data_IF_687564206463
#
_entry.id   IF_687564206463
#
_cell.length_a   1.000
_cell.length_b   1.000
_cell.length_c   1.000
_cell.angle_alpha   90.00
_cell.angle_beta   90.00
_cell.angle_gamma   90.00
#
_symmetry.space_group_name_H-M   'P 1'
#
loop_
_entity.id
_entity.type
_entity.pdbx_description
1 polymer ?
#
# COMPACT_ATOMS: atom_id res chain seq x y z
N UNK A 1 16.48 8.15 1.33
CA UNK A 1 16.69 9.74 2.12
C UNK A 1 17.19 9.87 3.53
N UNK A 2 17.38 10.97 3.80
CA UNK A 2 17.47 11.23 5.41
C UNK A 2 16.14 11.03 5.85
N UNK A 3 15.34 12.01 5.13
CA UNK A 3 13.76 12.15 5.79
C UNK A 3 12.78 10.95 5.68
N UNK A 4 13.75 9.68 5.60
CA UNK A 4 12.87 8.60 5.76
C UNK A 4 12.94 7.70 6.12
N UNK A 5 14.44 8.10 7.20
CA UNK A 5 14.93 7.24 8.49
C UNK A 5 14.76 7.73 9.78
N UNK A 6 14.18 6.58 10.47
CA UNK A 6 13.68 6.97 12.00
C UNK A 6 15.47 6.58 12.71
N UNK A 7 15.65 7.06 14.01
CA UNK A 7 16.37 6.98 15.21
C UNK A 7 17.42 6.55 14.77
N UNK A 8 17.07 5.00 14.58
CA UNK A 8 17.82 3.65 14.71
C UNK A 8 19.13 3.84 13.18
N UNK A 9 18.14 4.85 12.33
CA UNK A 9 18.73 4.82 11.29
C UNK A 9 18.96 4.16 10.28
N UNK A 10 17.52 3.49 10.43
CA UNK A 10 16.69 2.47 9.33
C UNK A 10 15.66 3.18 8.64
N UNK A 11 15.66 2.75 7.33
CA UNK A 11 13.98 2.90 7.06
C UNK A 11 12.78 2.87 7.95
N UNK A 12 11.66 4.17 8.08
CA UNK A 12 10.58 3.52 8.78
C UNK A 12 9.67 2.73 8.16
N UNK A 13 8.67 1.89 8.57
CA UNK A 13 7.56 1.69 7.90
C UNK A 13 6.86 3.03 7.26
N UNK A 14 6.25 3.87 7.69
CA UNK A 14 5.65 4.66 6.64
C UNK A 14 6.40 4.81 5.50
N UNK A 15 7.49 5.20 5.38
CA UNK A 15 8.65 5.01 4.45
C UNK A 15 8.47 4.12 3.47
N UNK A 16 8.55 2.96 4.04
CA UNK A 16 8.64 1.56 3.19
C UNK A 16 6.87 1.46 2.04
N UNK A 17 5.85 1.82 3.32
CA UNK A 17 4.50 1.87 2.38
C UNK A 17 4.62 3.06 1.59
N UNK A 18 5.16 4.33 1.72
CA UNK A 18 5.40 5.45 1.35
C UNK A 18 5.60 4.62 -0.68
N UNK A 19 6.96 4.20 -0.66
CA UNK A 19 7.39 3.39 -1.97
C UNK A 19 6.67 2.76 -2.50
N UNK A 20 6.15 1.52 -2.27
CA UNK A 20 4.79 0.76 -2.50
C UNK A 20 3.90 1.43 -3.05
N UNK A 21 3.32 2.38 -1.99
CA UNK A 21 2.17 3.55 -2.92
C UNK A 21 2.56 3.95 -3.97
N UNK A 22 3.95 4.91 -4.01
CA UNK A 22 4.29 5.74 -5.25
C UNK A 22 4.32 4.63 -6.33
N UNK A 23 5.12 3.16 -6.05
CA UNK A 23 5.36 2.82 -6.83
C UNK A 23 4.32 2.22 -7.98
N UNK A 24 3.36 1.87 -6.89
CA UNK A 24 1.70 1.82 -7.99
C UNK A 24 1.14 2.97 -8.77
N UNK A 25 1.33 4.49 -8.23
CA UNK A 25 0.95 5.09 -8.66
C UNK A 25 1.43 5.13 -9.92
N UNK A 26 2.86 5.19 -9.79
CA UNK A 26 3.88 5.21 -11.36
C UNK A 26 3.92 4.38 -12.34
N UNK A 27 3.61 3.39 -11.87
CA UNK A 27 3.29 2.39 -12.76
C UNK A 27 2.09 2.19 -13.68
N UNK A 28 0.52 2.95 -12.57
CA UNK A 28 -0.38 3.36 -13.02
C UNK A 28 -0.30 4.23 -14.57
N UNK A 29 0.33 5.14 -14.05
CA UNK A 29 1.05 6.29 -14.91
C UNK A 29 1.46 5.95 -16.31
N UNK A 30 2.55 5.02 -16.37
CA UNK A 30 3.55 4.26 -17.50
C UNK A 30 2.65 3.78 -18.19
N UNK A 31 1.07 3.05 -17.55
CA UNK A 31 0.31 2.63 -18.25
C UNK A 31 -0.93 3.04 -19.05
N UNK A 32 -0.60 4.64 -18.66
CA UNK A 32 -1.64 5.51 -19.08
C UNK A 32 -3.26 5.53 -18.28
N UNK A 33 -3.13 4.97 -17.43
CA UNK A 33 -3.89 4.55 -15.98
C UNK A 33 -3.77 5.93 -14.97
N UNK A 34 -2.88 7.07 -15.17
CA UNK A 34 -2.93 8.15 -14.19
C UNK A 34 -4.07 8.67 -13.59
N UNK A 35 -3.96 9.68 -13.40
CA UNK A 35 -4.90 10.25 -12.36
C UNK A 35 -5.69 11.36 -13.66
N UNK A 36 -5.21 11.43 -14.76
CA UNK A 36 -6.65 11.98 -15.80
C UNK A 36 -7.39 11.17 -16.30
N UNK A 37 -7.06 9.76 -15.79
CA UNK A 37 -8.26 8.77 -16.11
C UNK A 37 -9.45 8.77 -14.75
N UNK A 38 -9.03 9.27 -13.90
CA UNK A 38 -10.29 9.30 -12.92
C UNK A 38 -11.03 10.39 -13.09
N UNK A 39 -10.38 11.40 -14.11
CA UNK A 39 -11.19 12.55 -14.62
C UNK A 39 -12.20 12.59 -15.92
N UNK A 40 -11.97 11.76 -17.08
CA UNK A 40 -12.60 10.68 -17.59
C UNK A 40 -13.66 9.91 -17.14
N UNK A 41 -13.16 8.85 -16.38
CA UNK A 41 -14.03 7.85 -15.97
C UNK A 41 -14.89 7.84 -14.96
N UNK A 42 -14.77 8.68 -13.96
CA UNK A 42 -15.18 9.28 -12.74
C UNK A 42 -14.73 8.25 -11.74
N UNK A 43 -13.90 6.49 -11.91
CA UNK A 43 -13.58 5.72 -11.15
C UNK A 43 -12.22 5.31 -10.86
N UNK A 44 -11.67 4.90 -9.41
CA UNK A 44 -10.51 5.03 -9.32
C UNK A 44 -10.39 3.57 -8.60
N UNK A 45 -8.96 3.18 -8.13
CA UNK A 45 -8.08 2.42 -7.76
C UNK A 45 -8.05 2.84 -6.29
N UNK A 46 -8.65 2.18 -4.86
CA UNK A 46 -8.48 2.39 -3.99
C UNK A 46 -7.94 1.35 -2.67
N UNK A 47 -6.98 1.75 -2.50
CA UNK A 47 -6.48 0.93 -1.29
C UNK A 47 -7.65 -0.08 -0.48
N UNK A 48 -7.65 -1.23 -0.15
CA UNK A 48 -8.26 -1.69 0.97
C UNK A 48 -7.95 -2.12 1.82
N UNK A 49 -6.81 -3.09 1.88
CA UNK A 49 -5.26 -3.85 2.67
C UNK A 49 -4.27 -4.05 2.01
N UNK A 50 -3.22 -3.98 3.11
CA UNK A 50 -1.94 -4.30 2.73
C UNK A 50 -1.80 -5.81 3.70
N UNK A 51 -1.12 -6.41 3.43
CA UNK A 51 -0.32 -7.43 3.87
C UNK A 51 1.52 -7.13 3.43
N UNK A 52 1.88 -6.77 4.69
CA UNK A 52 3.53 -6.48 4.37
C UNK A 52 4.41 -7.11 5.18
N UNK A 53 5.26 -8.24 4.83
CA UNK A 53 6.11 -9.05 5.06
C UNK A 53 7.91 -8.27 4.93
N UNK A 54 8.50 -7.95 6.22
CA UNK A 54 9.86 -7.61 6.24
C UNK A 54 10.66 -8.32 6.76
N UNK A 55 11.35 -8.84 6.02
CA UNK A 55 12.73 -9.42 6.33
C UNK A 55 13.88 -8.80 7.16
N UNK A 56 14.20 -7.42 6.74
CA UNK A 56 14.67 -6.24 7.18
C UNK A 56 14.51 -5.21 6.92
N UNK A 57 15.27 -4.04 7.50
CA UNK A 57 14.79 -2.30 7.03
C UNK A 57 16.03 -2.21 6.26
N UNK A 58 15.94 -1.48 4.94
CA UNK A 58 17.07 -0.92 4.57
C UNK A 58 17.51 0.31 5.31
N UNK A 59 19.03 0.51 5.40
CA UNK A 59 19.54 1.68 5.96
C UNK A 59 20.14 2.97 5.21
N UNK A 60 20.45 3.81 6.12
CA UNK A 60 20.66 4.70 5.37
C UNK A 60 21.87 4.83 4.33
N UNK A 61 21.63 5.46 2.97
CA UNK A 61 22.61 5.48 1.88
C UNK A 61 22.10 4.10 1.36
N UNK A 62 22.12 3.09 1.79
CA UNK A 62 21.75 1.85 0.96
C UNK A 62 20.84 1.94 -0.44
N UNK A 63 21.28 1.78 -1.33
CA UNK A 63 20.10 2.02 -2.98
C UNK A 63 19.13 0.77 -2.49
N UNK A 64 18.25 0.91 -3.06
CA UNK A 64 16.41 -0.18 -3.03
C UNK A 64 16.11 -0.10 -4.65
N UNK A 65 15.85 -1.19 -5.10
CA UNK A 65 14.76 -1.08 -6.06
C UNK A 65 13.67 -1.34 -5.66
N UNK A 66 12.14 -1.02 -6.04
CA UNK A 66 11.06 -0.99 -5.35
C UNK A 66 10.37 -1.66 -6.95
N UNK A 67 9.59 -2.96 -6.80
CA UNK A 67 8.79 -3.43 -7.96
C UNK A 67 7.14 -4.13 -7.80
N UNK A 68 6.56 -3.65 -8.29
CA UNK A 68 5.10 -3.86 -8.26
C UNK A 68 4.33 -4.78 -9.43
N UNK A 69 3.68 -5.42 -9.70
CA UNK A 69 2.78 -6.11 -10.63
C UNK A 69 1.16 -6.46 -10.13
N UNK A 70 0.28 -6.34 -10.61
CA UNK A 70 -0.90 -6.97 -10.68
C UNK A 70 -0.67 -8.24 -11.14
N UNK A 71 -2.07 -8.91 -10.16
CA UNK A 71 -1.59 -10.43 -10.21
C UNK A 71 -2.91 -10.99 -10.79
N UNK A 72 -4.19 -10.59 -10.11
CA UNK A 72 -5.49 -10.88 -10.56
C UNK A 72 -6.34 -9.86 -10.38
N UNK A 73 -7.39 -10.13 -11.37
CA UNK A 73 -8.80 -9.09 -11.41
C UNK A 73 -9.63 -9.59 -11.47
N UNK A 74 -10.40 -9.40 -9.93
CA UNK A 74 -11.99 -10.51 -10.05
C UNK A 74 -13.60 -9.49 -9.52
N UNK A 75 -14.13 -9.12 -10.45
CA UNK A 75 -15.06 -8.71 -9.95
C UNK A 75 -14.68 -6.71 -9.97
N UNK A 76 -14.90 -6.14 -9.04
CA UNK A 76 -14.28 -5.17 -8.35
C UNK A 76 -12.96 -4.98 -8.02
N UNK A 77 -12.25 -5.69 -7.70
CA UNK A 77 -11.18 -5.95 -6.96
C UNK A 77 -9.72 -6.23 -8.02
N UNK A 78 -8.53 -5.63 -7.66
CA UNK A 78 -7.35 -5.70 -8.26
C UNK A 78 -6.68 -6.39 -6.84
N UNK A 79 -5.60 -7.07 -7.65
CA UNK A 79 -4.41 -7.93 -6.40
C UNK A 79 -3.22 -7.57 -6.83
N UNK A 80 -2.40 -7.14 -5.90
CA UNK A 80 -1.07 -6.60 -6.56
C UNK A 80 0.17 -7.26 -5.60
N UNK A 81 1.13 -7.55 -6.18
CA UNK A 81 2.43 -7.76 -5.40
C UNK A 81 3.37 -6.77 -5.67
N UNK A 82 4.46 -6.56 -4.26
CA UNK A 82 5.76 -5.93 -4.24
C UNK A 82 6.73 -6.56 -3.90
N UNK A 83 7.44 -6.15 -4.11
CA UNK A 83 8.79 -6.54 -3.48
C UNK A 83 9.82 -5.00 -3.77
N UNK A 84 10.34 -4.99 -2.76
CA UNK A 84 11.76 -4.42 -1.89
C UNK A 84 13.07 -4.74 -2.29
N UNK A 85 14.16 -4.60 -2.58
CA UNK A 85 15.06 -5.33 -3.24
C UNK A 85 16.59 -3.99 -2.83
N UNK A 86 17.75 -4.92 -2.51
CA UNK A 86 18.67 -4.26 -2.70
C UNK A 86 19.53 -4.19 -4.44
N UNK A 87 20.06 -3.38 -4.37
CA UNK A 87 21.15 -3.79 -6.04
C UNK A 87 21.72 -5.26 -6.04
N UNK A 88 21.69 -6.13 -4.75
CA UNK A 88 21.97 -7.53 -5.36
C UNK A 88 20.89 -8.77 -5.47
N UNK A 89 19.81 -7.65 -5.48
CA UNK A 89 18.47 -8.69 -5.35
C UNK A 89 18.66 -9.47 -4.36
N UNK A 90 19.19 -8.99 -3.12
CA UNK A 90 18.87 -9.02 -1.26
C UNK A 90 16.71 -8.54 -1.03
N UNK A 91 16.07 -9.61 -0.89
CA UNK A 91 14.78 -8.92 -0.85
C UNK A 91 14.82 -8.77 0.97
N UNK A 92 14.62 -7.34 0.71
CA UNK A 92 14.36 -6.75 2.21
C UNK A 92 13.00 -6.88 2.60
N UNK A 93 11.76 -6.92 2.23
CA UNK A 93 10.77 -6.58 2.09
C UNK A 93 9.71 -6.82 0.77
N UNK A 94 8.50 -7.39 0.95
CA UNK A 94 7.64 -7.73 -0.12
C UNK A 94 6.13 -7.92 0.86
N UNK A 95 5.18 -7.61 -0.32
CA UNK A 95 3.98 -7.37 0.22
C UNK A 95 2.82 -7.72 -0.95
N UNK A 96 1.82 -7.87 -0.67
CA UNK A 96 0.55 -8.27 -0.72
C UNK A 96 -0.53 -6.98 -0.79
N UNK A 97 -1.11 -6.78 -1.47
CA UNK A 97 -2.20 -5.43 -1.78
C UNK A 97 -3.56 -5.69 -2.71
N UNK A 98 -4.64 -5.58 -1.32
CA UNK A 98 -5.64 -5.40 -2.47
C UNK A 98 -6.87 -4.07 -2.57
N UNK A 99 -7.10 -3.88 -3.75
CA UNK A 99 -7.58 -2.60 -4.46
C UNK A 99 -9.08 -2.97 -4.85
N UNK A 100 -9.94 -1.74 -4.08
CA UNK A 100 -11.09 -2.03 -4.68
C UNK A 100 -11.26 -0.71 -5.69
N UNK A 101 -11.94 -0.97 -6.97
CA UNK A 101 -12.43 -0.38 -8.18
C UNK A 101 -13.67 0.63 -7.74
N UNK A 102 -13.85 1.76 -7.55
CA UNK A 102 -14.84 2.42 -7.04
C UNK A 102 -15.32 3.48 -8.49
N UNK A 103 -16.35 3.57 -8.43
CA UNK A 103 -17.20 4.99 -9.16
C UNK A 103 -17.15 6.02 -8.34
N UNK A 104 -16.09 7.07 -8.20
CA UNK A 104 -16.06 8.11 -6.91
C UNK A 104 -16.83 8.72 -7.03
N UNK A 105 -17.93 9.23 -8.30
CA UNK A 105 -19.31 10.38 -7.52
C UNK A 105 -20.38 9.12 -7.11
N UNK A 106 -20.11 7.82 -6.66
CA UNK A 106 -21.58 7.28 -5.92
C UNK A 106 -20.73 6.76 -4.70
N UNK A 107 -19.18 6.49 -4.96
CA UNK A 107 -18.43 6.15 -3.68
C UNK A 107 -18.85 4.18 -3.40
N UNK A 108 -19.22 3.78 -4.30
CA UNK A 108 -19.74 2.38 -4.66
C UNK A 108 -18.85 1.41 -5.41
N UNK A 109 -17.99 0.27 -4.75
CA UNK A 109 -17.56 -0.74 -6.31
C UNK A 109 -18.39 -0.67 -6.88
N UNK A 110 -17.92 -0.81 -8.13
CA UNK A 110 -17.82 -0.62 -9.59
C UNK A 110 -17.57 -2.19 -10.23
N UNK A 111 -18.08 -2.50 -11.12
CA UNK A 111 -17.07 -3.86 -12.10
C UNK A 111 -15.78 -3.09 -12.73
N UNK A 112 -14.47 -4.23 -12.55
CA UNK A 112 -13.58 -3.33 -13.18
C UNK A 112 -13.85 -3.86 -15.04
N UNK A 113 -13.35 -2.82 -15.85
CA UNK A 113 -14.09 -2.73 -17.18
C UNK A 113 -13.00 -3.88 -17.75
N UNK A 114 -13.45 -3.94 -19.04
CA UNK A 114 -12.39 -4.66 -19.88
C UNK A 114 -11.17 -4.08 -20.46
N UNK A 115 -11.66 -3.07 -20.53
CA UNK A 115 -10.18 -1.63 -20.80
C UNK A 115 -9.64 -1.28 -19.93
N UNK A 116 -9.89 -1.48 -18.68
CA UNK A 116 -9.13 -1.62 -17.41
C UNK A 116 -7.90 -2.22 -17.12
N UNK A 117 -8.75 -3.67 -17.07
CA UNK A 117 -7.93 -4.92 -16.71
C UNK A 117 -7.11 -5.24 -18.00
N UNK A 118 -7.52 -4.93 -19.25
CA UNK A 118 -6.49 -5.10 -20.13
C UNK A 118 -5.16 -4.28 -20.13
N UNK A 119 -5.60 -3.16 -19.98
CA UNK A 119 -4.33 -1.77 -19.50
C UNK A 119 -3.13 -2.43 -18.91
N UNK A 120 -3.53 -3.34 -17.59
CA UNK A 120 -2.60 -4.14 -16.99
C UNK A 120 -2.10 -5.52 -17.28
N UNK A 121 -0.78 -5.49 -17.63
CA UNK A 121 -0.23 -6.71 -18.12
C UNK A 121 -0.39 -7.69 -16.36
N UNK A 122 -0.84 -8.90 -16.25
CA UNK A 122 -0.81 -9.50 -15.19
C UNK A 122 0.42 -10.56 -15.00
N UNK A 123 1.35 -10.28 -13.79
CA UNK A 123 2.36 -11.53 -14.01
C UNK A 123 1.83 -12.25 -12.57
N UNK A 124 3.02 -12.93 -12.82
CA UNK A 124 3.08 -13.91 -11.85
C UNK A 124 2.55 -14.10 -10.12
N UNK A 125 1.21 -14.40 -8.78
CA UNK A 125 1.44 -14.09 -8.07
C UNK A 125 2.54 -14.88 -7.17
N UNK A 126 3.14 -13.48 -6.38
CA UNK A 126 4.15 -14.30 -5.35
C UNK A 126 4.06 -15.17 -4.67
N UNK A 127 5.21 -16.22 -4.49
CA UNK A 127 4.80 -17.03 -3.73
C UNK A 127 5.53 -16.74 -2.12
N UNK A 128 4.22 -16.41 -1.23
CA UNK A 128 4.52 -16.24 -0.36
C UNK A 128 2.88 -16.30 0.43
N UNK A 129 2.78 -16.80 1.79
CA UNK A 129 1.91 -17.03 2.55
C UNK A 129 0.67 -15.97 2.30
N UNK A 130 -0.32 -15.61 2.12
CA UNK A 130 -1.47 -14.96 1.78
C UNK A 130 -2.41 -15.04 3.08
N UNK A 131 -2.46 -14.03 3.93
CA UNK A 131 -3.56 -13.50 5.10
C UNK A 131 -4.61 -13.52 4.42
N UNK A 132 -5.90 -14.04 5.07
CA UNK A 132 -7.13 -13.93 5.15
C UNK A 132 -7.53 -12.37 4.54
N UNK A 133 -8.55 -12.47 3.91
CA UNK A 133 -8.94 -10.60 3.20
C UNK A 133 -9.80 -10.23 4.50
N UNK A 134 -10.21 -10.84 5.27
CA UNK A 134 -11.42 -10.56 6.39
C UNK A 134 -10.21 -10.61 7.77
N UNK A 135 -10.14 -9.32 8.55
CA UNK A 135 -9.72 -8.99 9.76
C UNK A 135 -10.67 -9.17 10.58
N UNK A 136 -10.51 -9.86 11.12
CA UNK A 136 -11.37 -10.03 12.66
C UNK A 136 -11.24 -9.00 13.92
N UNK A 137 -11.93 -8.57 13.63
CA UNK A 137 -11.47 -7.53 14.66
C UNK A 137 -12.10 -8.19 16.41
N UNK A 138 -11.40 -7.77 17.28
CA UNK A 138 -11.88 -8.87 18.72
C UNK A 138 -12.99 -8.16 19.23
N UNK A 139 -13.91 -9.09 20.31
CA UNK A 139 -15.02 -8.11 20.44
C UNK A 139 -14.72 -7.25 21.65
N UNK A 140 -13.93 -7.33 22.35
CA UNK A 140 -13.47 -6.71 23.50
C UNK A 140 -12.90 -5.26 23.45
N UNK A 141 -12.59 -4.86 22.32
CA UNK A 141 -11.93 -3.62 21.62
C UNK A 141 -12.56 -2.68 22.77
N UNK A 142 -11.48 -1.56 23.03
CA UNK A 142 -12.13 -0.47 24.09
C UNK A 142 -11.41 1.00 23.20
N UNK A 143 -11.80 1.84 23.10
CA UNK A 143 -11.83 2.89 22.83
C UNK A 143 -10.41 3.68 23.57
N UNK A 144 -9.58 3.69 22.98
CA UNK A 144 -8.20 4.32 24.05
C UNK A 144 -8.00 5.85 23.71
N UNK A 145 -8.16 6.31 22.54
CA UNK A 145 -8.41 7.44 22.32
C UNK A 145 -8.55 8.23 21.25
N UNK A 146 -8.86 8.97 20.25
CA UNK A 146 -9.22 10.26 19.60
C UNK A 146 -7.98 10.60 18.76
N UNK A 147 -7.95 10.37 17.49
CA UNK A 147 -6.56 11.23 16.77
C UNK A 147 -7.44 12.39 15.63
N UNK A 148 -7.03 13.86 15.73
CA UNK A 148 -7.83 14.50 15.18
C UNK A 148 -6.98 15.05 13.47
N UNK A 149 -7.80 14.28 12.28
CA UNK A 149 -6.80 14.61 11.29
C UNK A 149 -6.46 16.06 10.63
N UNK A 150 -5.19 16.28 10.42
CA UNK A 150 -4.71 17.74 10.46
C UNK A 150 -4.68 17.52 8.85
N UNK A 151 -4.30 18.84 7.96
CA UNK A 151 -4.23 19.36 6.58
C UNK A 151 -3.07 18.37 6.13
N UNK A 152 -1.87 17.99 6.85
CA UNK A 152 -0.83 17.19 6.42
C UNK A 152 -0.86 15.95 6.56
N UNK A 153 -2.48 14.77 6.95
CA UNK A 153 -2.72 14.08 6.71
C UNK A 153 -3.20 13.20 5.46
N UNK A 154 -3.59 14.64 4.53
CA UNK A 154 -5.02 14.44 3.49
C UNK A 154 -3.25 14.46 1.92
N UNK A 155 -4.06 13.48 1.70
CA UNK A 155 -3.61 12.79 0.23
C UNK A 155 -4.09 14.50 -1.37
N UNK A 156 -3.91 14.18 -2.42
CA UNK A 156 -4.88 14.74 -3.54
C UNK A 156 -5.83 14.51 -3.77
N UNK A 157 -6.74 13.33 -3.33
CA UNK A 157 -8.03 13.15 -3.31
C UNK A 157 -8.53 14.01 -2.01
N UNK A 158 -8.24 14.47 -0.99
CA UNK A 158 -8.70 15.13 -0.17
C UNK A 158 -8.90 13.58 1.28
N UNK A 159 -8.25 12.42 0.65
CA UNK A 159 -8.28 11.78 1.89
C UNK A 159 -7.49 11.36 3.12
N UNK A 160 -7.47 10.94 3.70
CA UNK A 160 -6.59 10.56 4.86
C UNK A 160 -5.53 9.42 3.90
N UNK A 161 -4.24 10.14 3.75
CA UNK A 161 -3.14 9.25 3.15
C UNK A 161 -3.60 7.69 3.99
N UNK A 162 -3.39 6.52 3.25
CA UNK A 162 -3.50 5.08 3.99
C UNK A 162 -2.36 5.12 4.70
N UNK A 163 -1.14 5.68 4.84
CA UNK A 163 0.39 5.38 5.65
C UNK A 163 0.04 6.60 6.82
N UNK A 164 -1.01 6.95 6.28
CA UNK A 164 -1.23 8.22 8.11
C UNK A 164 -1.91 7.17 9.31
N UNK A 165 -2.59 6.19 8.65
CA UNK A 165 -3.58 5.27 9.96
C UNK A 165 -2.48 4.10 10.28
N UNK A 166 -1.63 3.91 9.59
CA UNK A 166 -0.44 2.98 10.02
C UNK A 166 0.22 3.66 11.07
N UNK A 167 0.73 4.95 10.52
CA UNK A 167 1.57 6.19 11.62
C UNK A 167 1.34 6.53 12.50
N UNK A 168 -0.29 6.65 12.81
CA UNK A 168 -1.24 6.71 14.11
C UNK A 168 -1.70 5.86 15.04
N UNK A 169 -1.66 4.73 14.15
CA UNK A 169 -1.25 3.48 14.98
C UNK A 169 -0.36 2.83 15.71
N UNK A 170 0.71 3.08 15.29
CA UNK A 170 2.34 3.22 15.62
C UNK A 170 2.38 4.10 16.96
N UNK A 171 1.69 5.19 16.91
CA UNK A 171 2.28 5.87 18.52
C UNK A 171 1.22 5.12 19.87
N UNK A 172 0.41 4.23 19.32
CA UNK A 172 -0.36 3.49 20.24
C UNK A 172 0.06 1.92 20.58
N UNK A 173 1.48 1.36 19.67
CA UNK A 173 2.14 0.01 19.97
C UNK A 173 3.22 0.48 21.17
N UNK A 174 3.41 -0.47 21.76
CA UNK A 174 4.44 -1.07 23.09
C UNK A 174 5.74 -0.51 22.12
N UNK A 175 6.43 -0.30 22.90
CA UNK A 175 7.44 0.00 22.79
C UNK A 175 8.96 -0.97 22.47
N UNK A 176 8.27 -1.93 22.76
CA UNK A 176 9.41 -3.12 22.52
C UNK A 176 8.44 -3.92 21.18
N UNK A 177 7.00 -3.31 20.60
CA UNK A 177 6.53 -3.92 19.90
C UNK A 177 8.12 -3.83 18.14
N UNK A 178 7.92 -5.37 18.27
CA UNK A 178 9.15 -5.35 17.13
C UNK A 178 8.12 -5.99 15.70
N UNK A 179 8.42 -4.66 14.51
CA UNK A 179 7.99 -4.66 13.35
C UNK A 179 8.57 -5.18 12.82
N UNK A 180 8.56 -6.82 12.08
CA UNK A 180 9.63 -7.36 11.78
C UNK A 180 9.63 -8.99 12.13
N UNK A 181 9.20 -10.34 11.00
CA UNK A 181 8.98 -11.58 11.54
C UNK A 181 7.20 -11.87 11.57
N UNK A 182 6.28 -11.64 11.24
CA UNK A 182 5.20 -12.18 11.11
C UNK A 182 4.98 -12.91 9.83
#
# INVERSE_FOLDING_TARGET
RYSEIGEDKKMTLNSLLNYFQDCTTFHSASLGRGMEILEKTGCAWVLSSWQVCINRFPTLGENIRVCTWPYEFRGFYGSRNFRMLTEQDEVLAYANSLWSFLDMRTGRPTRVTPEEAQAYPLEEKLDMEYAPRKILIPEDMKNIDQYEVKKHHLDTNHHVNNVQYVRMAQDYLPADFCIGQM
#
